data_IF_623577810728
#
_entry.id   IF_623577810728
#
_cell.length_a   1.000
_cell.length_b   1.000
_cell.length_c   1.000
_cell.angle_alpha   90.00
_cell.angle_beta   90.00
_cell.angle_gamma   90.00
#
_symmetry.space_group_name_H-M   'P 1'
#
loop_
_entity.id
_entity.type
_entity.pdbx_description
1 polymer ?
#
# COMPACT_ATOMS: atom_id res chain seq x y z
N UNK A 1 -5.82 31.42 -12.81
CA UNK A 1 -6.87 31.64 -11.53
C UNK A 1 -5.20 31.51 -10.76
N UNK A 2 -5.14 32.41 -10.11
CA UNK A 2 -4.31 32.30 -8.66
C UNK A 2 -4.61 31.41 -7.37
N UNK A 3 -6.36 31.26 -7.65
CA UNK A 3 -6.70 30.80 -6.61
C UNK A 3 -6.52 29.42 -5.76
N UNK A 4 -6.34 28.73 -4.82
CA UNK A 4 -5.80 27.60 -4.56
C UNK A 4 -7.47 26.61 -3.93
N UNK A 5 -7.45 25.51 -3.69
CA UNK A 5 -8.76 24.69 -3.39
C UNK A 5 -9.10 24.78 -1.95
N UNK A 6 -8.32 25.35 -1.14
CA UNK A 6 -8.79 25.70 -0.18
C UNK A 6 -9.38 26.94 0.15
N UNK A 7 -8.74 27.80 -0.45
CA UNK A 7 -9.59 29.20 -1.04
C UNK A 7 -11.39 29.20 -1.91
N UNK A 8 -11.40 28.25 -2.42
CA UNK A 8 -12.84 27.92 -2.93
C UNK A 8 -13.52 27.53 -2.39
N UNK A 9 -12.94 26.62 -1.73
CA UNK A 9 -13.57 25.92 -0.38
C UNK A 9 -14.28 27.43 0.76
N UNK A 10 -13.42 28.34 1.29
CA UNK A 10 -13.52 29.15 2.04
C UNK A 10 -14.57 30.02 1.22
N UNK A 11 -14.53 30.31 -0.09
CA UNK A 11 -15.73 31.21 -0.75
C UNK A 11 -16.71 30.77 -1.26
N UNK A 12 -16.92 29.34 -0.94
CA UNK A 12 -18.02 28.76 -1.35
C UNK A 12 -18.93 28.61 0.25
N UNK A 13 -18.27 28.06 1.20
CA UNK A 13 -18.95 28.66 2.46
C UNK A 13 -19.44 29.97 2.87
N UNK A 14 -18.40 30.89 2.45
CA UNK A 14 -18.85 32.02 2.69
C UNK A 14 -20.06 32.62 2.00
N UNK A 15 -20.30 32.01 1.00
CA UNK A 15 -21.00 32.65 -0.28
C UNK A 15 -22.58 31.99 -0.79
N UNK A 16 -22.53 30.67 -0.95
CA UNK A 16 -23.16 29.56 -1.29
C UNK A 16 -23.40 28.84 -0.11
N UNK A 17 -23.24 27.91 0.93
CA UNK A 17 -23.67 26.71 1.43
C UNK A 17 -22.57 27.48 2.86
N UNK A 18 -23.64 27.54 4.16
CA UNK A 18 -22.54 27.95 5.33
C UNK A 18 -22.62 26.62 5.71
N UNK A 19 -23.14 25.86 6.04
CA UNK A 19 -23.19 24.39 6.49
C UNK A 19 -22.05 23.26 5.81
N UNK A 20 -21.62 23.97 4.85
CA UNK A 20 -20.50 23.02 4.45
C UNK A 20 -18.97 23.15 5.16
N UNK A 21 -18.66 21.71 5.75
CA UNK A 21 -17.57 21.97 6.90
C UNK A 21 -16.60 20.99 6.38
N UNK A 22 -15.23 21.64 6.35
CA UNK A 22 -13.87 21.23 6.28
C UNK A 22 -12.82 21.79 7.09
N UNK A 23 -12.03 21.18 7.16
CA UNK A 23 -10.87 21.54 8.50
C UNK A 23 -10.01 22.74 7.51
N UNK A 24 -10.36 23.92 8.07
CA UNK A 24 -9.87 25.65 7.82
C UNK A 24 -8.62 25.27 8.53
N UNK A 25 -7.16 26.43 7.64
CA UNK A 25 -6.00 25.92 8.34
C UNK A 25 -4.89 27.19 7.49
N UNK A 26 -4.20 26.90 7.19
CA UNK A 26 -3.01 27.48 6.47
C UNK A 26 -2.76 26.52 5.53
N UNK A 27 -2.03 27.51 4.48
CA UNK A 27 -1.69 26.47 2.99
C UNK A 27 -1.21 25.33 3.48
N UNK A 28 -0.51 25.35 4.16
CA UNK A 28 0.54 24.06 4.56
C UNK A 28 0.13 22.98 5.65
N UNK A 29 -0.74 23.76 6.36
CA UNK A 29 -1.54 22.67 7.15
C UNK A 29 -2.19 21.61 6.88
N UNK A 30 -0.98 21.05 7.33
CA UNK A 30 -1.16 19.45 7.42
C UNK A 30 -2.59 18.47 7.94
N UNK A 31 -2.94 18.81 8.14
CA UNK A 31 -4.52 18.77 8.67
C UNK A 31 -5.45 19.05 7.51
N UNK A 32 -5.54 19.68 6.94
CA UNK A 32 -6.59 20.20 5.56
C UNK A 32 -6.05 18.98 4.40
N UNK A 33 -5.75 17.68 4.56
CA UNK A 33 -5.92 17.14 3.24
C UNK A 33 -6.92 16.39 3.47
N UNK A 34 -7.54 16.81 1.93
CA UNK A 34 -8.82 16.05 0.94
C UNK A 34 -8.11 15.38 -0.21
N UNK A 35 -9.28 14.74 -0.81
CA UNK A 35 -9.02 14.44 -1.63
C UNK A 35 -9.78 14.99 -2.80
N UNK A 36 -9.29 15.68 -4.38
CA UNK A 36 -9.55 16.37 -5.56
C UNK A 36 -9.59 15.61 -6.84
N UNK A 37 -10.35 15.23 -7.23
CA UNK A 37 -10.53 14.09 -8.48
C UNK A 37 -10.04 13.00 -8.40
N UNK A 38 -9.93 12.12 -6.96
CA UNK A 38 -9.46 11.25 -6.71
C UNK A 38 -7.59 11.38 -6.53
N UNK A 39 -7.13 12.37 -6.29
CA UNK A 39 -5.34 12.64 -6.14
C UNK A 39 -5.79 13.16 -4.86
N UNK A 40 -4.41 12.67 -3.72
CA UNK A 40 -4.54 13.43 -2.25
C UNK A 40 -3.61 14.69 -2.46
N UNK A 41 -4.34 15.77 -2.11
CA UNK A 41 -3.90 17.15 -2.01
C UNK A 41 -3.86 17.76 -0.55
N UNK A 42 -3.03 18.55 -0.21
CA UNK A 42 -3.26 19.82 0.73
C UNK A 42 -3.48 20.89 -0.44
N UNK A 43 -5.09 21.14 -0.07
CA UNK A 43 -5.97 22.17 -0.78
C UNK A 43 -5.54 23.90 -0.87
N UNK A 44 -4.56 23.75 0.52
CA UNK A 44 -3.95 25.25 0.55
C UNK A 44 -2.54 25.61 -0.33
N UNK A 45 -1.99 24.44 -1.27
CA UNK A 45 -0.60 24.22 -1.83
C UNK A 45 -1.21 23.89 -3.60
N UNK A 46 -2.59 23.62 -3.82
CA UNK A 46 -3.18 23.22 -5.00
C UNK A 46 -4.10 24.35 -5.44
N UNK A 47 -2.98 24.30 -6.88
CA UNK A 47 -3.85 25.71 -7.88
C UNK A 47 -5.22 24.87 -8.93
N UNK A 48 -6.14 25.93 -8.46
CA UNK A 48 -7.68 25.11 -9.06
C UNK A 48 -7.20 24.41 -10.76
N UNK A 49 -6.18 25.44 -11.09
CA UNK A 49 -5.98 25.00 -12.51
C UNK A 49 -5.61 24.06 -12.90
N UNK A 50 -4.61 23.24 -11.90
CA UNK A 50 -3.87 22.12 -12.12
C UNK A 50 -4.54 21.19 -11.68
N UNK A 51 -5.53 20.85 -10.98
CA UNK A 51 -6.60 19.83 -10.87
C UNK A 51 -7.75 19.17 -11.90
N UNK A 52 -8.25 20.76 -12.22
CA UNK A 52 -9.39 20.28 -13.00
C UNK A 52 -8.45 20.97 -15.00
N UNK A 53 -8.09 20.59 -15.67
CA UNK A 53 -8.45 21.36 -17.08
C UNK A 53 -10.41 21.65 -17.66
N UNK A 54 -9.54 23.21 -17.79
CA UNK A 54 -11.18 23.84 -18.04
C UNK A 54 -11.29 22.58 -19.61
N UNK A 55 -12.92 22.22 -19.41
CA UNK A 55 -13.48 21.31 -20.55
C UNK A 55 -14.77 22.33 -20.69
N UNK A 56 -15.05 22.17 -21.58
CA UNK A 56 -16.14 23.23 -22.21
C UNK A 56 -16.52 24.00 -21.38
N UNK A 57 -15.51 25.28 -21.21
CA UNK A 57 -16.19 26.58 -20.59
C UNK A 57 -16.14 26.48 -19.06
N UNK A 58 -16.16 25.74 -18.29
CA UNK A 58 -16.17 24.82 -17.09
C UNK A 58 -15.36 24.09 -16.34
N UNK A 59 -14.93 24.95 -15.01
CA UNK A 59 -13.89 24.13 -13.95
C UNK A 59 -15.39 22.90 -13.39
N UNK A 60 -15.06 21.50 -13.35
CA UNK A 60 -14.94 20.57 -12.76
C UNK A 60 -14.33 19.71 -11.58
N UNK A 61 -14.83 19.71 -10.36
CA UNK A 61 -13.93 19.25 -9.71
C UNK A 61 -14.43 18.20 -8.86
N UNK A 62 -14.51 16.98 -8.49
CA UNK A 62 -14.66 16.11 -7.48
C UNK A 62 -14.01 16.79 -6.40
N UNK A 63 -14.50 17.04 -4.96
CA UNK A 63 -14.00 16.66 -3.74
C UNK A 63 -14.38 16.25 -3.02
N UNK A 64 -13.43 15.50 -2.40
CA UNK A 64 -13.83 13.74 -1.27
C UNK A 64 -13.26 14.07 -0.04
N UNK A 65 -13.93 13.73 1.13
CA UNK A 65 -12.80 13.14 2.51
C UNK A 65 -11.99 12.27 2.01
N UNK A 66 -11.11 12.90 2.84
CA UNK A 66 -9.51 11.78 2.92
C UNK A 66 -9.60 10.37 2.93
N UNK A 67 -9.69 9.46 2.13
CA UNK A 67 -9.93 8.06 2.27
C UNK A 67 -9.11 7.43 3.51
N UNK A 68 -9.69 6.13 3.86
CA UNK A 68 -9.09 5.47 4.93
C UNK A 68 -9.59 6.57 6.56
N UNK A 69 -10.01 6.84 6.77
CA UNK A 69 -10.84 7.84 7.87
C UNK A 69 -12.45 7.89 8.00
N UNK A 70 -12.77 7.50 9.12
CA UNK A 70 -14.13 7.89 9.35
C UNK A 70 -14.53 9.41 8.70
N UNK A 71 -15.71 9.27 8.11
CA UNK A 71 -16.31 10.76 7.81
C UNK A 71 -17.26 11.60 9.54
N UNK A 72 -16.48 12.52 9.96
CA UNK A 72 -17.44 12.93 10.78
C UNK A 72 -18.43 13.86 10.42
N UNK A 73 -18.43 14.87 9.23
CA UNK A 73 -19.03 15.42 8.26
C UNK A 73 -18.63 15.90 7.44
N UNK A 74 -19.25 15.77 6.17
CA UNK A 74 -19.14 16.45 4.99
C UNK A 74 -17.15 15.70 4.43
N UNK A 75 -16.46 16.77 4.64
CA UNK A 75 -15.15 16.68 3.97
C UNK A 75 -14.13 16.86 5.57
N UNK A 76 -14.81 16.48 6.56
CA UNK A 76 -14.07 16.91 7.95
C UNK A 76 -13.89 14.94 7.85
N UNK A 77 -12.82 14.54 8.22
CA UNK A 77 -12.54 13.34 8.56
C UNK A 77 -11.89 13.17 10.43
N UNK A 78 -11.80 12.02 10.86
CA UNK A 78 -11.68 11.35 11.91
C UNK A 78 -10.08 11.29 12.09
N UNK A 79 -9.25 11.94 12.84
CA UNK A 79 -7.85 11.29 12.68
C UNK A 79 -7.32 10.73 13.91
N UNK A 80 -7.98 10.26 14.98
CA UNK A 80 -8.08 9.75 16.05
C UNK A 80 -6.94 8.21 15.94
N UNK A 81 -8.23 7.68 15.13
CA UNK A 81 -7.36 6.26 14.64
C UNK A 81 -6.12 6.50 14.58
N UNK A 82 -5.67 7.26 13.34
CA UNK A 82 -4.33 7.35 12.97
C UNK A 82 -3.46 7.60 14.29
N UNK A 83 -3.80 8.27 15.31
CA UNK A 83 -2.95 9.04 16.28
C UNK A 83 -2.82 7.63 17.39
N UNK A 84 -3.63 7.30 17.93
CA UNK A 84 -3.48 5.52 18.58
C UNK A 84 -2.78 4.70 18.44
N UNK A 85 -3.17 4.80 16.57
CA UNK A 85 -1.81 3.60 15.69
C UNK A 85 -0.42 4.06 16.34
N UNK A 86 -0.18 5.47 15.99
CA UNK A 86 1.02 6.11 16.19
C UNK A 86 1.69 5.70 17.75
N UNK A 87 0.62 6.41 18.74
CA UNK A 87 0.52 6.16 20.30
C UNK A 87 1.15 5.10 20.66
N UNK A 88 0.73 3.95 19.90
CA UNK A 88 0.98 2.03 20.35
C UNK A 88 2.09 1.63 19.68
N UNK A 89 2.52 2.34 18.63
CA UNK A 89 4.14 2.05 18.05
C UNK A 89 5.37 2.73 18.49
N UNK A 90 4.72 3.99 19.33
CA UNK A 90 5.71 4.65 20.24
C UNK A 90 6.92 5.04 19.43
N UNK A 91 6.80 5.75 18.29
CA UNK A 91 8.24 6.42 17.53
C UNK A 91 8.72 7.19 18.23
N UNK A 92 9.15 7.68 19.33
CA UNK A 92 9.48 8.54 20.10
C UNK A 92 11.57 7.94 19.98
N UNK A 93 11.47 9.33 20.05
CA UNK A 93 13.36 8.95 20.36
C UNK A 93 13.68 8.93 22.02
N UNK A 94 14.58 8.14 21.94
CA UNK A 94 14.54 7.69 23.49
C UNK A 94 16.41 8.06 23.03
N UNK A 95 17.18 8.47 23.40
CA UNK A 95 18.96 8.63 23.19
C UNK A 95 19.63 7.92 23.97
N UNK A 96 20.34 7.05 23.17
CA UNK A 96 22.02 6.41 23.80
C UNK A 96 22.27 7.29 24.57
N UNK A 97 22.83 6.56 26.06
CA UNK A 97 23.66 7.68 26.45
C UNK A 97 25.40 8.08 25.86
N UNK A 98 25.70 8.83 25.13
CA UNK A 98 26.94 9.13 24.55
C UNK A 98 27.29 10.43 24.95
N UNK A 99 28.34 10.65 24.49
CA UNK A 99 29.32 11.62 24.14
C UNK A 99 28.26 12.92 23.52
N UNK A 100 28.23 14.21 23.74
CA UNK A 100 28.02 14.80 22.83
C UNK A 100 28.46 15.63 23.00
N UNK A 101 28.01 16.68 21.67
CA UNK A 101 29.38 17.75 21.26
C UNK A 101 28.68 19.29 22.27
N UNK A 102 29.24 19.64 22.76
CA UNK A 102 29.07 20.89 23.87
C UNK A 102 29.23 21.74 22.74
N UNK A 103 27.99 22.66 22.81
CA UNK A 103 28.21 23.76 21.38
C UNK A 103 27.38 25.14 22.50
N UNK A 104 27.57 25.94 21.95
CA UNK A 104 27.13 27.31 22.70
C UNK A 104 25.80 27.28 22.97
N UNK A 105 24.82 26.69 22.31
CA UNK A 105 23.30 26.01 22.44
C UNK A 105 23.39 24.81 23.26
N UNK A 106 24.04 24.22 23.76
CA UNK A 106 23.90 23.32 24.71
C UNK A 106 24.82 22.03 24.34
N UNK A 107 24.48 20.96 25.15
CA UNK A 107 25.15 19.45 24.49
C UNK A 107 24.07 18.84 23.59
N UNK A 108 24.42 18.61 22.21
CA UNK A 108 23.28 17.92 21.67
C UNK A 108 24.40 16.56 20.67
N UNK A 109 23.43 15.80 20.10
CA UNK A 109 23.88 14.47 19.91
C UNK A 109 24.55 14.90 18.75
N UNK A 110 25.60 14.09 18.16
CA UNK A 110 26.31 13.83 16.79
C UNK A 110 25.61 13.66 16.26
N UNK A 111 25.87 13.55 14.68
CA UNK A 111 25.62 12.31 13.74
C UNK A 111 26.55 12.80 12.21
N UNK A 112 26.71 12.41 11.43
CA UNK A 112 27.35 12.23 10.19
C UNK A 112 26.36 13.03 9.05
N UNK A 113 26.65 13.58 8.36
CA UNK A 113 25.50 14.64 7.77
C UNK A 113 24.90 14.18 6.66
N UNK A 114 25.72 13.05 6.22
CA UNK A 114 24.93 12.23 5.08
C UNK A 114 23.52 11.41 5.84
N UNK A 115 24.15 10.62 6.92
CA UNK A 115 23.38 10.04 7.47
C UNK A 115 21.86 11.11 8.15
N UNK A 116 21.82 12.37 8.46
CA UNK A 116 21.27 13.23 8.84
C UNK A 116 20.25 13.97 7.31
N UNK A 117 20.63 13.78 6.28
CA UNK A 117 19.94 14.18 4.84
C UNK A 117 19.23 12.75 5.08
N UNK A 118 20.02 11.57 4.22
CA UNK A 118 18.87 10.58 4.45
C UNK A 118 17.63 10.98 5.24
N UNK A 119 17.88 10.81 6.45
CA UNK A 119 16.67 10.69 7.85
C UNK A 119 15.72 12.06 7.25
N UNK A 120 15.97 13.36 7.08
CA UNK A 120 15.55 14.54 6.72
C UNK A 120 14.44 13.92 5.42
N UNK A 121 15.47 13.34 4.50
CA UNK A 121 14.73 13.31 3.20
C UNK A 121 13.31 12.07 3.29
N UNK A 122 13.49 10.71 4.07
CA UNK A 122 12.58 10.07 4.49
C UNK A 122 11.55 10.88 5.51
N UNK A 123 11.61 11.62 6.00
CA UNK A 123 10.53 12.51 6.97
C UNK A 123 10.37 13.50 6.61
N UNK A 124 10.33 14.06 5.77
CA UNK A 124 10.25 14.99 5.35
C UNK A 124 8.96 15.13 4.14
N UNK A 125 7.68 14.86 5.00
CA UNK A 125 6.77 14.47 4.16
C UNK A 125 5.40 15.54 4.63
N UNK A 126 4.65 16.15 4.09
CA UNK A 126 3.96 17.36 4.56
C UNK A 126 2.72 17.14 5.23
N UNK A 127 1.98 15.86 5.58
CA UNK A 127 0.73 15.56 6.40
C UNK A 127 1.10 14.10 6.88
N UNK A 128 1.23 13.49 7.56
CA UNK A 128 0.77 11.96 8.19
C UNK A 128 -0.19 11.68 8.35
N UNK A 129 -1.61 12.22 7.95
CA UNK A 129 -2.98 11.91 7.71
C UNK A 129 -3.03 11.65 6.05
N UNK A 130 -2.37 12.50 5.10
CA UNK A 130 -2.15 12.63 3.81
C UNK A 130 -1.41 11.18 3.24
N UNK A 131 -0.25 11.10 3.71
CA UNK A 131 0.63 9.95 3.48
C UNK A 131 -0.28 8.26 3.71
N UNK A 132 -0.68 8.54 5.27
CA UNK A 132 -1.60 7.49 5.50
C UNK A 132 -2.49 6.96 4.27
N UNK A 133 -3.44 7.92 3.91
CA UNK A 133 -4.19 7.56 3.06
C UNK A 133 -3.57 7.02 1.53
N UNK A 134 -2.61 7.36 1.19
CA UNK A 134 -1.88 6.90 0.00
C UNK A 134 -1.70 5.62 0.45
N UNK A 135 -1.93 4.86 1.22
CA UNK A 135 -1.75 3.32 0.67
C UNK A 135 -3.32 2.82 0.33
N UNK A 136 -3.10 1.83 -0.51
CA UNK A 136 -4.65 1.01 -0.89
C UNK A 136 -5.15 0.00 0.28
N UNK A 137 -3.97 -0.09 1.34
CA UNK A 137 -4.33 -0.97 2.65
C UNK A 137 -4.94 -0.78 3.40
N UNK A 138 -4.63 1.13 3.57
CA UNK A 138 -5.52 1.41 5.24
C UNK A 138 -6.87 0.95 5.37
N UNK A 139 -7.75 1.20 4.21
CA UNK A 139 -9.35 1.55 4.34
C UNK A 139 -9.48 -0.24 4.04
N UNK A 140 -8.98 -1.54 3.98
CA UNK A 140 -9.11 -2.40 4.09
C UNK A 140 -8.50 -3.07 5.66
N UNK A 141 -7.56 -2.55 5.83
CA UNK A 141 -7.29 -3.35 7.71
C UNK A 141 -6.99 -2.40 8.37
N UNK A 142 -8.12 -2.62 9.18
CA UNK A 142 -7.91 -1.73 10.46
C UNK A 142 -7.00 -1.80 11.22
N UNK A 143 -6.43 -2.98 11.37
CA UNK A 143 -5.34 -3.18 12.31
C UNK A 143 -3.64 -2.83 11.95
N UNK A 144 -3.37 -2.31 9.98
CA UNK A 144 -2.49 -2.31 9.52
C UNK A 144 -2.24 -0.53 10.48
N UNK A 145 -1.01 -0.45 10.57
CA UNK A 145 -0.46 0.69 11.41
C UNK A 145 -0.25 2.12 10.07
N UNK A 146 -0.14 1.80 8.60
CA UNK A 146 0.10 2.77 7.94
C UNK A 146 1.43 3.00 7.90
N UNK A 147 1.58 3.61 6.60
CA UNK A 147 3.02 4.30 5.86
C UNK A 147 3.39 5.26 6.98
N UNK A 148 2.67 6.04 7.54
CA UNK A 148 2.69 7.22 8.27
C UNK A 148 3.65 7.16 9.76
N UNK A 149 3.08 6.00 10.19
CA UNK A 149 3.32 5.55 11.16
C UNK A 149 4.77 4.68 10.82
N UNK A 150 4.99 4.07 9.69
CA UNK A 150 5.78 2.99 9.69
C UNK A 150 7.40 3.69 9.48
N UNK A 151 6.96 4.75 8.18
CA UNK A 151 8.05 5.51 8.25
C UNK A 151 9.12 6.04 9.10
N UNK A 152 8.06 6.78 10.28
CA UNK A 152 8.91 7.20 11.54
C UNK A 152 9.49 6.47 12.27
N UNK A 153 8.49 5.60 12.41
CA UNK A 153 9.07 4.25 13.20
C UNK A 153 10.81 3.97 12.55
N UNK A 154 10.81 3.55 11.10
CA UNK A 154 12.09 2.85 10.24
C UNK A 154 12.90 4.32 10.19
N UNK A 155 12.88 5.23 10.31
CA UNK A 155 13.37 6.69 10.72
C UNK A 155 14.33 6.54 11.53
N UNK A 156 13.41 6.41 13.17
CA UNK A 156 13.76 6.14 14.23
C UNK A 156 15.04 5.10 14.14
N UNK A 157 14.55 3.52 13.92
CA UNK A 157 15.88 2.80 14.05
C UNK A 157 17.26 3.15 12.93
N UNK A 158 17.27 3.25 12.14
CA UNK A 158 18.11 4.13 11.78
C UNK A 158 18.74 5.30 11.50
N UNK A 159 18.51 5.90 12.82
CA UNK A 159 19.00 7.38 13.89
C UNK A 159 20.19 6.62 14.43
N UNK A 160 21.33 7.14 14.56
CA UNK A 160 22.70 6.68 15.16
C UNK A 160 22.15 7.48 16.74
N UNK A 161 21.30 7.92 16.93
CA UNK A 161 21.23 8.44 18.55
C UNK A 161 20.25 7.88 19.28
N UNK A 162 19.55 6.84 18.43
CA UNK A 162 18.59 6.00 19.25
C UNK A 162 19.26 5.23 20.08
N UNK A 163 18.43 4.84 21.29
CA UNK A 163 19.31 3.55 21.96
C UNK A 163 18.73 2.78 21.88
N UNK A 164 19.79 1.23 21.70
CA UNK A 164 19.60 0.23 21.30
C UNK A 164 18.26 -0.98 21.65
N UNK A 165 18.04 -0.65 22.76
CA UNK A 165 16.61 -1.59 23.80
C UNK A 165 15.39 -0.49 22.84
N UNK A 166 15.16 0.65 22.56
CA UNK A 166 14.41 1.38 21.54
C UNK A 166 14.61 0.67 20.21
N UNK A 167 15.40 0.76 19.83
CA UNK A 167 15.74 0.52 18.22
C UNK A 167 15.07 -1.27 18.22
N UNK A 168 15.43 -2.31 19.24
CA UNK A 168 14.58 -3.40 19.72
C UNK A 168 13.33 -3.13 19.21
N UNK A 169 12.71 -2.69 20.06
CA UNK A 169 11.77 -2.10 20.33
C UNK A 169 10.68 -1.90 19.44
N UNK A 170 11.01 -0.48 18.26
CA UNK A 170 10.52 0.05 16.96
C UNK A 170 10.93 -1.25 16.31
N UNK A 171 11.92 -2.29 16.30
CA UNK A 171 11.86 -3.22 15.35
C UNK A 171 11.04 -4.53 15.30
N UNK A 172 10.74 -4.84 16.35
CA UNK A 172 9.44 -5.72 17.27
C UNK A 172 8.30 -5.11 16.17
N UNK A 173 7.78 -3.70 16.37
CA UNK A 173 6.82 -3.12 15.61
C UNK A 173 6.33 -3.19 13.86
N UNK A 174 7.53 -2.99 13.57
CA UNK A 174 8.23 -3.00 12.03
C UNK A 174 7.83 -4.59 11.59
N UNK A 175 8.44 -5.48 12.27
CA UNK A 175 8.25 -6.70 11.66
C UNK A 175 6.86 -7.46 12.31
N UNK A 176 5.69 -6.63 12.92
CA UNK A 176 4.59 -7.43 13.35
C UNK A 176 3.79 -7.73 12.03
N UNK A 177 2.63 -8.10 12.62
CA UNK A 177 1.73 -8.57 11.55
C UNK A 177 1.21 -7.29 10.95
N UNK A 178 0.91 -6.52 12.01
CA UNK A 178 0.02 -5.23 11.60
C UNK A 178 1.21 -4.10 11.20
N UNK A 179 2.71 -4.53 10.78
CA UNK A 179 3.89 -3.29 10.92
C UNK A 179 3.84 -3.73 9.09
N UNK A 180 4.90 -3.52 8.63
CA UNK A 180 5.52 -3.49 7.04
C UNK A 180 4.73 -4.64 6.37
N UNK A 181 4.85 -5.97 6.94
CA UNK A 181 4.04 -7.11 5.98
C UNK A 181 2.29 -6.45 5.68
N UNK A 182 2.03 -5.87 6.22
CA UNK A 182 0.42 -5.75 6.24
C UNK A 182 0.17 -5.05 4.65
N UNK A 183 1.17 -4.02 4.49
CA UNK A 183 1.27 -3.21 2.78
C UNK A 183 1.05 -3.93 1.79
N UNK A 184 -0.12 -3.70 1.21
CA UNK A 184 -0.42 -4.43 0.17
C UNK A 184 0.95 -3.86 -1.18
N UNK A 185 0.87 -2.69 -1.85
CA UNK A 185 0.98 -1.97 -2.61
C UNK A 185 2.30 -1.03 -2.26
N UNK A 186 3.44 -0.57 -2.29
CA UNK A 186 4.21 0.35 -2.15
C UNK A 186 3.81 1.53 -3.99
N UNK A 187 3.34 0.73 -4.43
CA UNK A 187 3.32 1.96 -5.86
C UNK A 187 2.06 2.84 -5.74
N UNK A 188 1.51 2.53 -4.62
CA UNK A 188 0.28 3.63 -4.65
C UNK A 188 0.50 5.07 -3.58
N UNK A 189 1.94 4.79 -2.92
CA UNK A 189 2.03 5.55 -2.26
C UNK A 189 3.20 6.36 -3.03
N UNK A 190 4.53 5.58 -4.01
CA UNK A 190 5.24 5.86 -4.77
C UNK A 190 4.39 7.49 -5.63
N UNK A 191 3.26 6.94 -6.29
CA UNK A 191 2.58 7.84 -7.56
C UNK A 191 2.32 9.04 -7.08
N UNK A 192 1.83 9.83 -6.01
CA UNK A 192 1.54 10.76 -5.50
C UNK A 192 2.52 12.36 -5.57
N UNK A 193 3.90 12.06 -5.02
CA UNK A 193 4.56 13.08 -5.18
C UNK A 193 6.11 12.75 -5.32
N UNK A 194 7.30 13.54 -4.96
CA UNK A 194 8.43 13.52 -4.84
C UNK A 194 8.95 12.67 -3.35
N UNK A 195 8.60 13.52 -2.00
CA UNK A 195 8.32 13.03 -1.32
C UNK A 195 7.75 11.77 -0.61
N UNK A 196 6.64 11.40 -1.07
CA UNK A 196 6.37 10.03 -1.27
C UNK A 196 6.88 9.07 -1.88
N UNK A 197 7.75 8.98 -3.41
CA UNK A 197 8.62 8.53 -3.86
C UNK A 197 9.52 7.73 -2.74
N UNK A 198 10.29 8.84 -2.06
CA UNK A 198 11.52 8.53 -1.09
C UNK A 198 10.78 7.96 0.39
N UNK A 199 9.82 8.10 0.40
CA UNK A 199 9.19 7.24 1.38
C UNK A 199 8.74 6.41 0.93
N UNK A 200 8.55 5.34 0.12
CA UNK A 200 7.71 4.43 -0.62
C UNK A 200 9.45 3.83 -0.79
N UNK A 201 10.42 3.90 -1.38
CA UNK A 201 11.49 3.34 -1.41
C UNK A 201 12.06 2.89 0.39
N UNK A 202 12.05 4.02 1.46
CA UNK A 202 12.39 3.91 2.48
C UNK A 202 11.39 2.50 3.59
N UNK A 203 10.12 2.30 2.95
CA UNK A 203 9.34 1.56 3.27
C UNK A 203 9.56 0.37 2.41
N UNK A 204 9.87 0.24 1.02
CA UNK A 204 10.57 -0.68 0.68
C UNK A 204 11.67 -1.46 1.23
N UNK A 205 12.85 -0.69 1.68
CA UNK A 205 13.54 -1.22 2.32
C UNK A 205 13.53 -2.12 3.64
N UNK A 206 12.43 -1.03 4.36
CA UNK A 206 11.95 -1.49 5.90
C UNK A 206 11.31 -3.13 5.39
N UNK A 207 10.64 -3.28 4.27
CA UNK A 207 10.07 -4.39 4.07
C UNK A 207 11.19 -5.89 3.99
N UNK A 208 11.91 -5.36 3.35
CA UNK A 208 13.27 -5.99 3.12
C UNK A 208 14.12 -6.77 4.17
N UNK A 209 14.22 -5.56 4.77
CA UNK A 209 14.60 -5.92 5.86
C UNK A 209 13.82 -6.92 7.10
N UNK A 210 12.45 -6.48 6.75
CA UNK A 210 11.53 -7.69 7.64
C UNK A 210 11.20 -8.81 7.34
N UNK A 211 11.71 -8.85 5.50
CA UNK A 211 11.48 -10.34 5.37
C UNK A 211 12.85 -11.21 5.38
N UNK A 212 14.46 -10.22 5.53
CA UNK A 212 15.14 -10.60 5.53
C UNK A 212 15.60 -11.54 7.10
N UNK A 213 15.14 -10.50 7.95
CA UNK A 213 15.04 -11.51 9.63
C UNK A 213 14.47 -12.17 10.09
N UNK A 214 13.13 -12.45 8.92
CA UNK A 214 12.18 -14.01 9.19
C UNK A 214 12.89 -15.04 8.50
N UNK A 215 13.80 -14.77 7.50
CA UNK A 215 14.41 -15.81 6.42
C UNK A 215 13.74 -16.09 5.67
N UNK A 216 12.57 -15.20 5.03
CA UNK A 216 11.26 -15.62 4.17
C UNK A 216 10.32 -16.76 4.25
N UNK A 217 10.88 -16.82 5.90
CA UNK A 217 9.40 -17.84 6.56
C UNK A 217 8.59 -17.29 6.35
N UNK A 218 7.14 -18.03 6.47
CA UNK A 218 5.73 -17.62 6.70
C UNK A 218 5.14 -17.44 5.20
N UNK A 219 4.00 -16.64 5.10
CA UNK A 219 3.15 -16.40 3.57
C UNK A 219 3.89 -15.75 2.74
N UNK A 220 4.58 -14.36 2.90
CA UNK A 220 4.71 -13.64 2.35
C UNK A 220 6.28 -13.98 1.77
N UNK A 221 7.06 -14.36 2.52
CA UNK A 221 8.57 -14.93 2.31
C UNK A 221 8.53 -16.50 1.05
N UNK A 222 7.37 -17.14 1.02
CA UNK A 222 6.23 -18.33 0.45
C UNK A 222 6.10 -17.68 -0.59
N UNK A 223 5.63 -16.22 -1.17
CA UNK A 223 5.30 -15.66 -2.08
C UNK A 223 6.40 -15.09 -2.94
N UNK A 224 7.10 -14.48 -2.17
CA UNK A 224 8.11 -13.71 -2.83
C UNK A 224 9.19 -14.65 -3.67
N UNK A 225 9.72 -16.09 -2.99
CA UNK A 225 10.01 -17.03 -3.06
C UNK A 225 9.72 -17.85 -4.56
N UNK A 226 7.72 -18.31 -4.42
CA UNK A 226 7.65 -18.74 -5.73
C UNK A 226 7.85 -18.02 -7.01
N UNK A 227 6.96 -16.57 -6.44
CA UNK A 227 6.75 -15.45 -7.44
C UNK A 227 8.01 -15.39 -8.33
N UNK A 228 9.24 -15.53 -7.07
CA UNK A 228 10.55 -15.04 -8.14
C UNK A 228 10.90 -16.74 -8.91
N UNK A 229 10.87 -17.73 -8.41
CA UNK A 229 10.83 -18.81 -8.92
C UNK A 229 9.70 -19.43 -10.40
N UNK A 230 8.55 -18.69 -10.65
CA UNK A 230 8.03 -18.89 -11.80
C UNK A 230 8.66 -17.98 -12.47
N UNK A 231 8.72 -17.06 -12.53
CA UNK A 231 9.37 -16.38 -13.50
C UNK A 231 10.74 -16.48 -13.90
N UNK A 232 11.61 -16.48 -13.21
CA UNK A 232 13.26 -17.60 -13.44
C UNK A 232 12.70 -18.69 -14.26
N UNK A 233 11.90 -19.31 -13.87
CA UNK A 233 11.60 -20.61 -14.64
C UNK A 233 11.18 -20.85 -16.02
N UNK A 234 10.02 -19.61 -16.28
CA UNK A 234 9.14 -19.76 -17.24
C UNK A 234 9.05 -18.58 -17.84
N UNK A 235 9.80 -17.66 -17.57
CA UNK A 235 9.92 -16.08 -17.99
C UNK A 235 8.54 -15.25 -18.04
N UNK A 236 7.43 -16.04 -17.41
CA UNK A 236 6.14 -15.28 -16.65
C UNK A 236 6.15 -15.65 -15.39
N UNK A 237 5.07 -14.80 -14.71
CA UNK A 237 4.60 -14.67 -13.55
C UNK A 237 3.39 -16.09 -13.70
N UNK A 238 3.06 -17.37 -12.71
CA UNK A 238 2.37 -18.12 -12.90
C UNK A 238 1.50 -18.02 -11.55
N UNK A 239 0.55 -17.30 -11.22
CA UNK A 239 -0.61 -17.03 -9.98
C UNK A 239 -0.62 -18.22 -9.66
N UNK A 240 -1.32 -19.52 -10.09
CA UNK A 240 -2.27 -20.66 -9.85
C UNK A 240 -0.89 -21.49 -9.12
N UNK A 241 0.60 -21.33 -9.43
CA UNK A 241 1.18 -22.31 -8.79
C UNK A 241 1.54 -21.30 -7.21
N UNK A 242 1.81 -20.03 -7.44
CA UNK A 242 2.31 -18.81 -6.30
C UNK A 242 1.12 -19.32 -5.23
N UNK A 243 -0.32 -19.43 -5.83
CA UNK A 243 -0.86 -19.43 -5.00
C UNK A 243 -1.07 -20.82 -3.83
N UNK A 244 -0.99 -21.94 -4.52
CA UNK A 244 -0.98 -22.98 -3.81
C UNK A 244 0.01 -23.23 -2.90
N UNK A 245 1.22 -22.92 -3.53
CA UNK A 245 2.41 -22.96 -2.65
C UNK A 245 2.22 -22.18 -1.57
N UNK A 246 2.13 -20.79 -1.24
CA UNK A 246 1.81 -19.86 -0.50
C UNK A 246 0.75 -20.62 0.75
N UNK A 247 -0.11 -21.31 0.47
CA UNK A 247 -1.74 -21.28 1.38
C UNK A 247 -1.00 -22.81 1.74
N UNK A 248 -0.21 -23.48 1.00
CA UNK A 248 -0.24 -24.67 1.76
C UNK A 248 -1.56 -25.91 1.49
N UNK A 249 -1.25 -27.11 1.69
CA UNK A 249 -2.26 -27.82 1.84
C UNK A 249 -3.39 -27.99 2.66
N UNK A 250 -2.96 -27.72 3.90
CA UNK A 250 -4.27 -26.74 4.97
C UNK A 250 -4.47 -25.39 4.75
N UNK A 251 -3.70 -24.70 3.98
CA UNK A 251 -4.81 -23.08 3.62
C UNK A 251 -5.23 -23.35 2.32
N UNK A 252 -4.96 -24.89 1.63
CA UNK A 252 -6.10 -24.95 0.51
C UNK A 252 -7.33 -25.68 0.60
N UNK A 253 -7.51 -26.54 1.51
CA UNK A 253 -8.46 -27.16 2.39
C UNK A 253 -9.30 -25.91 3.40
N UNK A 254 -9.08 -24.86 4.02
CA UNK A 254 -9.89 -23.99 4.29
C UNK A 254 -10.35 -23.51 3.42
N UNK A 255 -9.56 -23.07 2.04
CA UNK A 255 -10.10 -22.03 1.15
C UNK A 255 -11.59 -22.79 0.20
N UNK A 256 -11.29 -24.14 0.46
CA UNK A 256 -12.30 -25.18 -0.37
C UNK A 256 -13.47 -24.73 -0.20
N UNK A 257 -13.79 -24.64 1.10
CA UNK A 257 -15.83 -24.29 1.70
C UNK A 257 -15.51 -22.47 1.32
N UNK A 258 -14.45 -21.80 0.71
CA UNK A 258 -15.04 -20.26 0.48
C UNK A 258 -15.23 -20.16 -0.98
N UNK A 259 -15.10 -20.97 -1.73
CA UNK A 259 -15.59 -20.97 -3.09
C UNK A 259 -14.14 -20.76 -4.39
N UNK A 260 -12.98 -20.08 -4.16
CA UNK A 260 -11.86 -20.14 -4.64
C UNK A 260 -11.70 -21.28 -5.31
N UNK A 261 -10.59 -22.00 -3.90
CA UNK A 261 -10.36 -23.04 -4.63
C UNK A 261 -11.16 -24.34 -4.95
N UNK A 262 -12.04 -24.48 -4.50
CA UNK A 262 -13.45 -25.07 -5.48
C UNK A 262 -13.77 -24.89 -6.89
N UNK A 263 -13.62 -23.46 -7.10
CA UNK A 263 -13.45 -23.19 -8.75
C UNK A 263 -12.25 -23.43 -9.29
N UNK A 264 -11.01 -23.40 -8.60
CA UNK A 264 -10.04 -24.19 -9.22
C UNK A 264 -9.89 -25.60 -9.21
N UNK A 265 -10.57 -26.73 -8.04
CA UNK A 265 -10.44 -28.06 -8.34
C UNK A 265 -11.72 -28.34 -9.03
N UNK A 266 -12.86 -28.14 -8.83
CA UNK A 266 -13.92 -28.07 -9.68
C UNK A 266 -14.67 -27.95 -10.71
N UNK A 267 -13.99 -26.35 -11.05
CA UNK A 267 -14.49 -25.54 -11.98
C UNK A 267 -12.84 -25.45 -13.17
N UNK A 268 -13.55 -26.82 -13.75
CA UNK A 268 -13.19 -27.12 -15.80
C UNK A 268 -11.67 -27.77 -15.12
N UNK A 269 -11.41 -29.01 -14.87
CA UNK A 269 -10.38 -30.05 -16.02
C UNK A 269 -10.50 -29.27 -16.95
N UNK A 270 -9.44 -28.30 -17.36
CA UNK A 270 -9.54 -28.08 -19.32
C UNK A 270 -9.71 -28.81 -20.20
N UNK A 271 -9.15 -30.07 -19.94
CA UNK A 271 -9.23 -31.35 -20.73
C UNK A 271 -9.98 -32.72 -20.97
N UNK A 272 -11.10 -32.36 -19.49
CA UNK A 272 -11.80 -33.46 -19.22
C UNK A 272 -11.46 -35.02 -18.61
N UNK A 273 -9.92 -34.94 -18.29
CA UNK A 273 -9.55 -35.91 -17.61
C UNK A 273 -9.96 -36.11 -15.86
N UNK A 274 -9.60 -37.46 -15.99
CA UNK A 274 -9.95 -38.29 -14.55
C UNK A 274 -9.66 -37.06 -13.11
N UNK A 275 -10.60 -36.70 -11.77
CA UNK A 275 -10.50 -35.91 -11.10
C UNK A 275 -9.28 -36.96 -10.57
N UNK A 276 -8.27 -38.13 -10.41
CA UNK A 276 -8.13 -39.39 -9.56
C UNK A 276 -6.21 -38.40 -10.08
N UNK A 277 -5.90 -37.95 -11.71
CA UNK A 277 -4.81 -37.35 -11.05
C UNK A 277 -4.32 -36.08 -11.08
N UNK A 278 -5.65 -35.26 -10.84
CA UNK A 278 -5.44 -33.90 -10.37
C UNK A 278 -5.31 -33.94 -8.94
N UNK A 279 -5.41 -34.58 -8.16
CA UNK A 279 -5.68 -35.19 -6.49
C UNK A 279 -4.17 -35.31 -6.10
N UNK A 280 -3.15 -35.80 -7.16
CA UNK A 280 -1.61 -36.29 -7.10
C UNK A 280 -1.04 -35.30 -6.98
N UNK A 281 -1.48 -34.13 -8.10
CA UNK A 281 -0.71 -33.01 -8.16
C UNK A 281 -1.17 -32.00 -7.15
N UNK A 282 -2.14 -32.34 -5.79
CA UNK A 282 -2.36 -31.64 -4.80
C UNK A 282 -1.19 -31.99 -3.71
N UNK A 283 -0.74 -33.28 -3.84
CA UNK A 283 0.19 -33.75 -2.64
C UNK A 283 1.47 -33.79 -3.23
N UNK A 284 1.87 -33.36 -4.10
CA UNK A 284 3.66 -33.83 -4.36
C UNK A 284 4.13 -33.04 -5.21
N UNK A 285 4.92 -31.64 -4.57
CA UNK A 285 5.81 -30.71 -5.63
C UNK A 285 6.50 -32.08 -6.25
N UNK A 286 7.13 -31.64 -7.77
CA UNK A 286 6.88 -31.10 -8.57
C UNK A 286 5.71 -31.95 -10.03
N UNK A 287 4.78 -32.24 -9.56
CA UNK A 287 3.95 -33.00 -10.29
C UNK A 287 2.52 -31.89 -11.30
N UNK A 288 3.09 -30.49 -11.20
CA UNK A 288 2.16 -29.13 -11.57
C UNK A 288 2.30 -28.75 -13.07
N UNK A 289 3.56 -29.67 -13.52
CA UNK A 289 4.01 -29.18 -15.01
C UNK A 289 2.53 -29.44 -15.69
N UNK A 290 1.69 -29.05 -15.24
CA UNK A 290 0.33 -29.22 -16.52
C UNK A 290 0.70 -28.13 -16.97
N UNK A 291 0.82 -28.49 -18.59
CA UNK A 291 0.84 -27.68 -19.76
C UNK A 291 -0.38 -26.41 -19.75
N UNK A 292 -0.38 -25.09 -19.70
CA UNK A 292 -1.21 -24.28 -19.69
C UNK A 292 -1.83 -24.40 -20.84
N UNK A 293 -3.07 -24.80 -21.33
CA UNK A 293 -3.54 -24.42 -22.69
C UNK A 293 -3.58 -23.48 -23.08
N UNK A 294 -3.25 -22.75 -24.29
CA UNK A 294 -2.61 -22.18 -25.01
C UNK A 294 -3.86 -21.25 -25.01
N UNK A 295 -3.90 -19.53 -24.18
CA UNK A 295 -4.68 -18.87 -23.73
C UNK A 295 -4.40 -18.43 -26.05
N UNK A 296 -5.28 -18.33 -26.04
CA UNK A 296 -5.53 -17.92 -27.72
C UNK A 296 -5.55 -15.65 -27.44
N UNK A 297 -4.21 -15.61 -27.55
CA UNK A 297 -3.95 -13.93 -27.92
C UNK A 297 -3.84 -13.27 -28.89
N UNK A 298 -4.64 -13.72 -29.55
CA UNK A 298 -5.40 -13.09 -31.45
C UNK A 298 -6.89 -12.02 -31.20
N UNK A 299 -6.88 -10.83 -31.70
CA UNK A 299 -7.87 -10.22 -31.99
C UNK A 299 -9.26 -10.97 -32.55
N UNK A 300 -10.22 -11.05 -32.12
CA UNK A 300 -11.55 -11.73 -32.90
C UNK A 300 -11.47 -10.77 -33.62
N UNK A 301 -11.65 -10.74 -34.88
CA UNK A 301 -12.26 -9.47 -36.00
C UNK A 301 -13.57 -9.93 -35.86
N UNK A 302 -14.44 -11.32 -36.11
CA UNK A 302 -15.61 -11.68 -36.75
C UNK A 302 -16.44 -12.51 -35.45
N UNK A 303 -17.64 -12.65 -35.14
CA UNK A 303 -18.17 -13.20 -34.28
C UNK A 303 -18.46 -14.43 -34.52
N UNK A 304 -18.35 -15.51 -35.74
CA UNK A 304 -18.09 -16.41 -36.21
C UNK A 304 -16.76 -17.11 -35.16
N UNK A 305 -16.12 -16.67 -34.99
CA UNK A 305 -14.84 -16.94 -34.55
C UNK A 305 -14.62 -17.28 -33.34
N UNK A 306 -15.32 -16.24 -32.34
CA UNK A 306 -16.56 -16.50 -31.05
C UNK A 306 -16.90 -17.48 -30.83
N UNK A 307 -18.00 -17.97 -31.49
CA UNK A 307 -19.16 -18.86 -31.82
C UNK A 307 -18.32 -20.42 -31.94
N UNK A 308 -16.92 -20.16 -33.09
CA UNK A 308 -16.47 -21.60 -32.92
C UNK A 308 -15.63 -21.66 -31.66
N UNK A 309 -15.10 -20.90 -31.04
CA UNK A 309 -14.20 -20.73 -29.76
C UNK A 309 -15.20 -21.40 -28.64
N UNK A 310 -16.53 -21.01 -28.73
CA UNK A 310 -17.62 -21.58 -27.66
C UNK A 310 -18.14 -22.41 -27.72
N UNK A 311 -18.25 -22.92 -29.14
CA UNK A 311 -18.59 -24.22 -29.35
C UNK A 311 -17.83 -25.58 -29.23
N UNK A 312 -16.08 -25.00 -29.60
CA UNK A 312 -15.35 -25.97 -29.19
C UNK A 312 -14.67 -26.54 -27.60
N UNK A 313 -15.52 -25.04 -26.61
CA UNK A 313 -14.89 -25.06 -25.40
C UNK A 313 -16.38 -25.72 -24.68
N UNK A 314 -17.86 -25.95 -24.91
CA UNK A 314 -18.91 -26.30 -24.61
C UNK A 314 -19.32 -27.30 -24.96
N UNK A 315 -18.82 -28.55 -25.24
CA UNK A 315 -19.77 -29.52 -25.69
C UNK A 315 -21.04 -30.22 -24.95
N UNK A 316 -21.90 -29.46 -24.96
CA UNK A 316 -23.25 -29.28 -24.44
C UNK A 316 -24.23 -28.76 -25.15
N UNK A 317 -24.34 -28.06 -26.50
CA UNK A 317 -24.87 -28.19 -27.57
C UNK A 317 -24.17 -29.32 -28.64
#
# INVERSE_FOLDING_TARGET
GHMSVLEALRVLKATHDGSLTFRDGTCDDPTTAISVNGRLVLPGNVRLDSVAPTRDGGLRLRIEPLPAFDVLRDLVVDHWTLERKRESAKPWMVAATREGADTAQGVMGTMDPVTATSLHSMTDFSSAPLLHSCSDATPHSEEYLGPSVLVGTWARIHDPRTADSNREGLQTVIDSRNGIKAETDLASIRRQNDSSRVVAEALLDARTSALSRDSFNGRHGKHVWWYTWTVKSSGRVNDTVIYRQVLGPMGLMGNLFSGVTARMVFGFTRTGGKVFNDLLGMFAPPAGIGKMPKQFNSQVDNHHEVVAIFNEVDGRF
#
